data_IF_377500683513
#
_entry.id   IF_377500683513
#
_cell.length_a   1.000
_cell.length_b   1.000
_cell.length_c   1.000
_cell.angle_alpha   90.00
_cell.angle_beta   90.00
_cell.angle_gamma   90.00
#
_symmetry.space_group_name_H-M   'P 1'
#
loop_
_entity.id
_entity.type
_entity.pdbx_description
1 polymer ?
#
# COMPACT_ATOMS: atom_id res chain seq x y z
N UNK A 1 3.06 -9.58 10.83
CA UNK A 1 2.44 -8.80 11.74
C UNK A 1 2.84 -7.65 10.96
N UNK A 2 1.81 -6.41 11.01
CA UNK A 2 2.02 -5.49 9.94
C UNK A 2 3.11 -4.59 10.35
N UNK A 3 4.30 -4.19 9.79
CA UNK A 3 5.42 -3.40 9.35
C UNK A 3 4.31 -1.76 10.42
N UNK A 4 4.20 -1.15 10.97
CA UNK A 4 4.14 -0.20 11.46
C UNK A 4 4.72 1.03 12.01
N UNK A 5 5.47 2.27 11.54
CA UNK A 5 6.21 3.05 11.85
C UNK A 5 5.45 4.70 12.38
N UNK A 6 6.09 5.48 13.36
CA UNK A 6 5.68 6.92 13.20
C UNK A 6 6.33 7.65 11.75
N UNK A 7 5.68 8.31 11.22
CA UNK A 7 5.75 9.26 10.30
C UNK A 7 7.25 9.79 10.29
N UNK A 8 7.24 10.38 11.56
CA UNK A 8 8.58 11.09 11.75
C UNK A 8 9.70 10.25 11.45
N UNK A 9 9.88 8.87 11.15
CA UNK A 9 11.10 7.98 10.52
C UNK A 9 11.33 8.36 9.44
N UNK A 10 10.15 8.71 8.99
CA UNK A 10 10.97 9.21 7.08
C UNK A 10 11.91 10.40 7.17
N UNK A 11 12.43 11.32 8.83
CA UNK A 11 13.35 11.90 8.82
C UNK A 11 14.85 10.97 8.03
N UNK A 12 14.67 9.70 8.34
CA UNK A 12 15.56 8.81 7.84
C UNK A 12 14.74 8.25 6.73
N UNK A 13 14.76 8.21 5.78
CA UNK A 13 13.88 7.74 5.00
C UNK A 13 14.39 6.08 4.69
N UNK A 14 15.92 6.24 4.40
CA UNK A 14 16.45 5.26 3.83
C UNK A 14 16.06 4.38 5.14
N UNK A 15 16.14 4.12 6.53
CA UNK A 15 16.00 2.71 7.00
C UNK A 15 14.48 2.44 6.80
N UNK A 16 13.25 3.36 6.70
CA UNK A 16 12.08 3.14 5.84
C UNK A 16 11.91 1.68 5.08
N UNK A 17 12.82 2.61 4.13
CA UNK A 17 12.92 1.96 2.67
C UNK A 17 13.56 0.93 2.68
N UNK A 18 14.31 0.12 3.53
CA UNK A 18 14.54 -0.87 3.43
C UNK A 18 13.73 -2.22 4.36
N UNK A 19 12.61 -1.44 4.50
CA UNK A 19 11.80 -2.73 5.21
C UNK A 19 10.61 -2.94 4.47
N UNK A 20 10.61 -2.04 3.11
CA UNK A 20 9.89 -1.98 1.79
C UNK A 20 10.11 -3.35 1.26
N UNK A 21 9.16 -4.29 1.22
CA UNK A 21 9.87 -5.52 0.36
C UNK A 21 8.47 -5.86 -0.37
N UNK A 22 8.32 -6.40 -1.77
CA UNK A 22 7.55 -7.23 -2.14
C UNK A 22 6.49 -8.06 -0.90
N UNK A 23 4.93 -7.78 -1.22
CA UNK A 23 4.29 -8.34 -0.07
C UNK A 23 4.37 -7.52 1.12
N UNK A 24 5.26 -7.39 1.89
CA UNK A 24 5.46 -6.46 2.97
C UNK A 24 5.74 -4.45 2.84
N UNK A 25 4.76 -4.30 3.26
CA UNK A 25 4.15 -2.56 3.35
C UNK A 25 4.72 -2.60 4.39
N UNK A 26 5.15 -1.29 4.33
CA UNK A 26 5.52 -0.25 5.74
C UNK A 26 4.46 0.70 5.74
N UNK A 27 3.06 0.57 7.43
CA UNK A 27 2.63 1.38 7.45
C UNK A 27 2.99 2.57 8.18
N UNK A 28 2.53 3.75 7.84
CA UNK A 28 2.91 5.31 8.78
C UNK A 28 2.02 5.37 9.49
N UNK A 29 2.24 5.88 10.23
CA UNK A 29 1.18 6.72 11.79
C UNK A 29 1.73 7.83 11.99
N UNK A 30 0.49 9.09 12.02
CA UNK A 30 0.88 10.36 12.57
C UNK A 30 -0.36 10.50 14.32
N UNK A 31 0.33 10.81 14.80
CA UNK A 31 -0.06 11.06 16.30
C UNK A 31 -1.04 9.40 16.65
N UNK A 32 0.14 8.19 16.76
CA UNK A 32 -0.76 6.76 16.50
C UNK A 32 -1.72 6.46 15.99
N UNK A 33 -1.94 7.31 14.74
CA UNK A 33 -3.28 6.96 13.86
C UNK A 33 -2.55 6.48 11.99
N UNK A 34 -3.00 5.27 11.65
CA UNK A 34 -2.50 4.68 10.27
C UNK A 34 -3.22 5.79 9.29
N UNK A 35 -1.94 6.09 8.66
CA UNK A 35 -2.21 7.33 7.70
C UNK A 35 -1.69 7.33 6.38
N UNK A 36 -1.11 6.18 6.09
CA UNK A 36 0.05 5.96 5.06
C UNK A 36 0.35 4.66 4.77
N UNK A 37 0.92 4.10 3.61
CA UNK A 37 1.50 2.79 3.22
C UNK A 37 2.62 3.30 2.53
N UNK A 38 3.49 2.62 2.72
CA UNK A 38 4.94 2.68 1.37
C UNK A 38 4.79 1.06 0.82
N UNK A 39 4.98 0.74 -0.35
CA UNK A 39 5.00 -0.48 -0.81
C UNK A 39 5.88 -0.48 -2.29
N UNK A 40 6.05 -1.51 -2.17
CA UNK A 40 7.04 -2.09 -3.67
C UNK A 40 6.32 -1.80 -4.65
N UNK A 41 6.58 -0.94 -6.15
CA UNK A 41 6.25 -0.71 -7.04
C UNK A 41 5.23 -2.11 -7.70
N UNK A 42 5.60 -3.06 -7.16
CA UNK A 42 5.65 -4.69 -8.26
C UNK A 42 3.47 -4.79 -7.22
N UNK A 43 3.68 -4.46 -6.05
CA UNK A 43 2.25 -4.36 -4.69
C UNK A 43 1.40 -3.32 -5.16
N UNK A 44 2.02 -2.31 -5.75
CA UNK A 44 1.40 -1.10 -5.80
C UNK A 44 0.35 -1.71 -7.12
N UNK A 45 1.23 -2.04 -8.34
CA UNK A 45 0.71 -2.36 -9.75
C UNK A 45 -0.31 -3.79 -9.63
N UNK A 46 0.13 -4.31 -8.93
CA UNK A 46 -1.14 -5.33 -8.34
C UNK A 46 -2.08 -5.10 -7.83
N UNK A 47 -2.09 -4.29 -6.65
CA UNK A 47 -3.35 -3.06 -6.51
C UNK A 47 -4.59 -2.64 -7.08
N UNK A 48 -3.76 -1.79 -8.25
CA UNK A 48 -4.35 -1.17 -9.42
C UNK A 48 -4.82 -2.05 -10.65
N UNK A 49 -4.50 -3.40 -10.54
CA UNK A 49 -4.89 -4.11 -11.63
C UNK A 49 -6.20 -4.93 -11.26
N UNK A 50 -6.09 -5.16 -9.89
CA UNK A 50 -7.49 -5.76 -9.53
C UNK A 50 -8.54 -4.49 -9.13
N UNK A 51 -8.42 -3.89 -8.91
CA UNK A 51 -9.26 -2.42 -9.00
C UNK A 51 -10.24 -2.44 -10.28
N UNK A 52 -8.92 -2.35 -11.31
CA UNK A 52 -9.07 -2.34 -12.75
C UNK A 52 -10.36 -3.65 -13.26
N UNK A 53 -9.82 -5.01 -12.60
CA UNK A 53 -10.76 -6.29 -12.96
C UNK A 53 -11.92 -6.04 -12.41
N UNK A 54 -11.90 -5.54 -11.29
CA UNK A 54 -13.14 -5.63 -10.29
C UNK A 54 -14.14 -4.25 -10.99
N UNK A 55 -13.90 -3.57 -11.04
CA UNK A 55 -14.56 -2.56 -12.32
C UNK A 55 -15.20 -3.05 -13.38
N UNK A 56 -14.59 -3.73 -14.02
CA UNK A 56 -14.48 -4.53 -15.66
C UNK A 56 -15.56 -5.01 -15.14
N UNK A 57 -15.40 -6.35 -14.41
CA UNK A 57 -16.52 -7.44 -13.77
C UNK A 57 -18.11 -6.83 -13.05
N UNK A 58 -18.15 -5.67 -12.71
CA UNK A 58 -19.05 -4.75 -12.30
C UNK A 58 -20.05 -3.90 -13.06
N UNK A 59 -19.25 -3.30 -14.47
CA UNK A 59 -19.41 -2.78 -15.61
C UNK A 59 -20.51 -4.07 -16.50
N UNK A 60 -19.58 -5.76 -16.56
CA UNK A 60 -20.34 -6.56 -17.71
C UNK A 60 -21.39 -7.05 -16.82
N UNK A 61 -21.41 -7.52 -15.51
CA UNK A 61 -22.40 -7.29 -14.54
C UNK A 61 -24.21 -6.68 -14.99
N UNK A 62 -23.61 -5.47 -14.86
CA UNK A 62 -24.53 -4.43 -15.12
C UNK A 62 -25.22 -4.40 -16.46
N UNK A 63 -24.60 -4.74 -17.87
CA UNK A 63 -24.50 -5.03 -18.83
C UNK A 63 -25.75 -6.39 -19.87
N UNK A 64 -25.53 -7.16 -18.45
CA UNK A 64 -26.28 -8.49 -19.27
C UNK A 64 -27.96 -8.28 -18.25
#
# INVERSE_FOLDING_TARGET
MPNIKPISDLRNYSEVLRDVTIDSPVFLTKNGRGRYAIMDIQDYERVMATIKLMGALETGRKSG
#
